data_IF_724835503705
#
_entry.id   IF_724835503705
#
_cell.length_a   1.000
_cell.length_b   1.000
_cell.length_c   1.000
_cell.angle_alpha   90.00
_cell.angle_beta   90.00
_cell.angle_gamma   90.00
#
_symmetry.space_group_name_H-M   'P 1'
#
loop_
_entity.id
_entity.type
_entity.pdbx_description
1 polymer ?
#
# COMPACT_ATOMS: atom_id res chain seq x y z
N UNK A 1 15.51 -17.37 1.30
CA UNK A 1 14.18 -17.66 0.97
C UNK A 1 13.67 -16.54 1.26
N UNK A 2 13.06 -15.25 0.59
CA UNK A 2 12.36 -13.87 1.36
C UNK A 2 11.24 -14.44 2.96
N UNK A 3 11.61 -13.65 3.48
CA UNK A 3 10.43 -13.71 4.83
C UNK A 3 9.14 -12.68 3.96
N UNK A 4 7.94 -13.12 4.82
CA UNK A 4 6.34 -12.77 4.32
C UNK A 4 6.83 -11.58 4.39
N UNK A 5 7.71 -10.64 5.33
CA UNK A 5 7.61 -9.35 5.42
C UNK A 5 8.69 -8.19 4.72
N UNK A 6 9.54 -9.24 4.22
CA UNK A 6 10.43 -8.33 3.29
C UNK A 6 9.47 -8.86 1.72
N UNK A 7 8.69 -10.07 1.63
CA UNK A 7 7.78 -9.69 0.28
C UNK A 7 6.70 -8.70 0.18
N UNK A 8 6.11 -8.65 1.73
CA UNK A 8 5.04 -7.10 1.56
C UNK A 8 6.12 -6.03 1.61
N UNK A 9 7.42 -5.82 2.17
CA UNK A 9 7.88 -4.56 1.84
C UNK A 9 7.82 -4.58 0.41
N UNK A 10 8.62 -5.85 -0.48
CA UNK A 10 8.68 -5.39 -1.60
C UNK A 10 7.49 -4.86 -2.35
N UNK A 11 6.36 -5.56 -2.30
CA UNK A 11 4.98 -5.06 -2.68
C UNK A 11 5.00 -3.81 -2.48
N UNK A 12 4.99 -2.96 -1.33
CA UNK A 12 4.70 -1.79 -0.80
C UNK A 12 5.71 -0.84 -1.59
N UNK A 13 6.67 -1.54 -2.24
CA UNK A 13 7.83 -0.59 -2.76
C UNK A 13 7.67 -0.84 -4.01
N UNK A 14 7.08 -2.07 -5.02
CA UNK A 14 6.45 -1.74 -6.25
C UNK A 14 5.62 -0.74 -6.17
N UNK A 15 4.54 -0.84 -5.66
CA UNK A 15 3.19 -0.10 -5.28
C UNK A 15 3.63 1.59 -5.34
N UNK A 16 4.25 1.68 -4.62
CA UNK A 16 4.57 3.02 -4.44
C UNK A 16 5.95 3.50 -5.68
N UNK A 17 6.46 2.97 -6.01
CA UNK A 17 7.14 3.23 -7.30
C UNK A 17 5.90 3.58 -8.55
N UNK A 18 4.52 2.72 -8.54
CA UNK A 18 3.94 2.63 -9.68
C UNK A 18 3.19 3.51 -8.90
N UNK A 19 3.04 4.35 -7.53
CA UNK A 19 2.40 5.66 -7.72
C UNK A 19 3.09 7.32 -7.86
N UNK A 20 4.48 6.57 -7.79
CA UNK A 20 5.41 7.96 -8.23
C UNK A 20 5.57 7.81 -9.54
N UNK A 21 5.75 6.80 -10.37
CA UNK A 21 5.57 7.15 -11.72
C UNK A 21 4.79 7.41 -12.75
N UNK A 22 3.11 7.65 -11.97
CA UNK A 22 2.33 8.06 -12.47
C UNK A 22 1.73 9.19 -11.93
N UNK A 23 2.28 9.86 -11.42
CA UNK A 23 2.60 11.22 -11.03
C UNK A 23 1.34 11.46 -9.70
N UNK A 24 0.83 10.31 -8.99
CA UNK A 24 -0.07 9.80 -8.37
C UNK A 24 0.25 10.83 -6.69
N UNK A 25 1.31 10.36 -6.50
CA UNK A 25 1.96 10.40 -5.06
C UNK A 25 3.47 11.45 -5.63
N UNK A 26 3.65 12.51 -5.36
CA UNK A 26 4.84 13.25 -4.91
C UNK A 26 5.71 13.55 -3.54
N UNK A 27 6.50 12.57 -3.37
CA UNK A 27 7.12 12.77 -2.23
C UNK A 27 7.51 14.15 -1.67
N UNK A 28 8.34 15.26 -2.89
CA UNK A 28 8.42 16.30 -2.27
C UNK A 28 6.84 17.24 -2.01
N UNK A 29 6.15 16.53 -1.86
CA UNK A 29 4.69 17.52 -2.19
C UNK A 29 4.24 17.65 -0.76
N UNK A 30 3.36 18.71 -0.48
CA UNK A 30 3.11 19.13 0.89
C UNK A 30 1.51 18.26 1.33
N UNK A 31 1.02 18.12 2.27
CA UNK A 31 -0.52 17.50 2.59
C UNK A 31 -1.51 18.79 1.75
N UNK A 32 -2.32 18.53 1.53
CA UNK A 32 -3.34 19.46 1.08
C UNK A 32 -4.03 20.40 2.45
N UNK A 33 -4.87 21.09 2.35
CA UNK A 33 -5.10 21.68 3.41
C UNK A 33 -6.89 21.57 3.32
N UNK A 34 -7.52 21.15 2.24
CA UNK A 34 -8.75 20.63 1.81
C UNK A 34 -8.53 18.66 2.00
N UNK A 35 -9.82 18.70 3.32
CA UNK A 35 -9.52 17.27 3.85
C UNK A 35 -10.35 16.12 3.13
N UNK A 36 -10.72 16.80 1.58
CA UNK A 36 -11.33 15.50 0.56
C UNK A 36 -10.04 15.19 -0.60
N UNK A 37 -9.52 16.08 -0.29
CA UNK A 37 -7.63 15.87 -1.10
C UNK A 37 -6.59 15.31 0.03
N UNK A 38 -6.67 14.98 1.22
CA UNK A 38 -6.46 14.13 1.84
C UNK A 38 -6.14 12.83 1.26
N UNK A 39 -6.93 12.17 0.56
CA UNK A 39 -7.17 11.02 0.37
C UNK A 39 -6.88 10.92 -1.20
N UNK A 40 -6.65 9.68 -1.51
CA UNK A 40 -6.50 9.19 -3.10
C UNK A 40 -6.29 7.51 -3.01
N UNK A 41 -6.70 7.04 -4.21
CA UNK A 41 -6.07 5.70 -4.79
C UNK A 41 -6.69 6.14 -6.45
N UNK A 42 -5.83 4.88 -7.09
CA UNK A 42 -6.13 4.47 -8.32
C UNK A 42 -6.34 2.94 -8.30
N UNK A 43 -6.45 2.29 -9.54
CA UNK A 43 -6.56 1.06 -9.97
C UNK A 43 -5.34 0.79 -10.79
N UNK A 44 -4.51 -0.44 -10.74
CA UNK A 44 -3.50 -0.54 -11.38
C UNK A 44 -3.22 -2.29 -11.41
N UNK A 45 -2.33 -2.64 -12.59
CA UNK A 45 -2.11 -3.66 -12.41
C UNK A 45 -0.63 -3.62 -12.00
N UNK A 46 -0.06 -5.09 -10.71
CA UNK A 46 1.13 -5.47 -10.25
C UNK A 46 1.42 -7.09 -10.54
N UNK A 47 2.75 -7.78 -11.04
CA UNK A 47 2.80 -8.99 -11.67
C UNK A 47 1.91 -9.56 -11.97
N UNK A 48 0.95 -8.79 -12.94
CA UNK A 48 0.37 -9.90 -13.54
C UNK A 48 -1.35 -9.74 -12.78
N UNK A 49 -1.51 -9.04 -11.38
CA UNK A 49 -2.79 -9.07 -10.43
C UNK A 49 -3.62 -7.29 -10.36
N UNK A 50 -4.86 -7.45 -10.93
CA UNK A 50 -5.67 -6.65 -10.04
C UNK A 50 -5.36 -5.35 -9.14
N UNK A 51 -4.75 -4.85 -9.16
CA UNK A 51 -4.51 -3.83 -7.44
C UNK A 51 -5.21 -2.33 -7.37
N UNK A 52 -5.30 -2.09 -6.44
CA UNK A 52 -5.85 -0.63 -5.65
C UNK A 52 -4.75 0.03 -4.91
N UNK A 53 -3.68 0.68 -5.60
CA UNK A 53 -3.15 1.82 -4.73
C UNK A 53 -3.90 2.95 -3.76
N UNK A 54 -4.05 2.91 -2.22
CA UNK A 54 -4.66 4.05 -2.03
C UNK A 54 -3.80 4.29 -0.38
N UNK A 55 -4.63 6.00 -0.34
CA UNK A 55 -3.16 6.66 0.56
C UNK A 55 -3.79 7.64 1.27
N UNK A 56 -3.55 7.82 2.18
CA UNK A 56 -3.97 9.21 3.01
C UNK A 56 -3.29 10.19 4.07
N UNK A 57 -3.46 11.11 3.62
CA UNK A 57 -2.46 12.32 4.41
C UNK A 57 -3.40 11.70 5.97
N UNK A 58 -1.69 11.94 6.78
CA UNK A 58 -2.26 11.75 8.49
C UNK A 58 -1.33 12.97 9.55
N UNK A 59 -0.99 13.98 8.30
CA UNK A 59 -0.59 15.32 9.48
C UNK A 59 0.99 15.03 9.18
N UNK A 60 1.20 16.55 9.10
CA UNK A 60 2.47 16.62 9.11
C UNK A 60 3.24 16.45 7.72
N UNK A 61 2.81 16.17 6.75
CA UNK A 61 3.15 15.70 5.28
C UNK A 61 3.46 14.20 5.86
N UNK A 62 3.01 13.42 6.51
CA UNK A 62 3.13 12.70 6.23
C UNK A 62 1.93 11.14 5.41
N UNK A 63 2.48 10.19 5.07
CA UNK A 63 0.95 9.10 4.76
C UNK A 63 0.61 7.65 5.09
N UNK A 64 -0.14 7.50 5.36
CA UNK A 64 -0.29 5.88 5.31
C UNK A 64 -0.59 6.18 3.81
N UNK A 65 0.43 4.87 3.21
CA UNK A 65 0.32 4.38 2.14
C UNK A 65 -0.04 2.59 2.02
N UNK A 66 -1.03 2.43 1.26
CA UNK A 66 -1.60 0.89 1.28
C UNK A 66 -1.88 0.24 -0.11
N UNK A 67 -1.37 -0.88 -0.11
CA UNK A 67 -1.70 -1.55 -1.88
C UNK A 67 -2.71 -2.77 -1.47
N UNK A 68 -3.45 -2.94 -2.54
CA UNK A 68 -4.74 -4.02 -1.91
C UNK A 68 -4.42 -5.27 -3.48
N UNK A 69 -3.75 -6.21 -3.45
CA UNK A 69 -2.91 -6.75 -4.38
C UNK A 69 -4.17 -8.09 -4.68
N UNK A 70 -4.16 -8.35 -6.09
CA UNK A 70 -5.26 -9.61 -6.32
C UNK A 70 -6.80 -8.93 -6.04
N UNK A 71 -6.83 -7.69 -6.07
CA UNK A 71 -8.43 -7.22 -5.56
C UNK A 71 -9.41 -7.22 -7.01
N UNK A 72 -10.49 -7.74 -6.76
CA UNK A 72 -11.80 -7.85 -7.15
C UNK A 72 -12.82 -7.17 -7.17
N UNK A 73 -12.98 -5.74 -7.42
CA UNK A 73 -13.63 -4.93 -7.21
C UNK A 73 -15.08 -5.29 -7.20
N UNK A 74 -15.51 -6.10 -8.17
CA UNK A 74 -17.05 -6.57 -8.82
C UNK A 74 -16.81 -7.80 -7.77
N UNK A 75 -16.21 -8.40 -7.18
CA UNK A 75 -16.81 -9.17 -5.85
C UNK A 75 -16.39 -8.68 -4.69
N UNK A 76 -16.48 -7.39 -4.65
CA UNK A 76 -16.68 -6.94 -3.27
C UNK A 76 -18.01 -6.13 -2.89
N UNK A 77 -18.31 -7.47 -1.25
CA UNK A 77 -19.89 -7.59 -0.64
C UNK A 77 -20.53 -5.58 -1.13
N UNK A 78 -19.57 -4.53 -0.55
CA UNK A 78 -19.90 -3.02 -0.46
C UNK A 78 -19.42 -2.36 -1.29
N UNK A 79 -19.42 -2.92 -2.51
CA UNK A 79 -18.37 -2.49 -3.51
C UNK A 79 -19.26 -0.80 -4.30
N UNK A 80 -20.48 -0.58 -4.16
CA UNK A 80 -20.64 0.49 -4.22
C UNK A 80 -20.64 1.45 -2.83
N UNK A 81 -20.02 1.12 -1.69
CA UNK A 81 -19.81 1.89 -0.30
C UNK A 81 -18.37 1.83 0.01
N UNK A 82 -17.38 1.12 -1.34
CA UNK A 82 -16.55 1.08 -0.96
C UNK A 82 -15.26 2.76 -1.01
N UNK A 83 -14.72 3.31 0.02
CA UNK A 83 -14.70 4.69 -0.33
C UNK A 83 -12.49 4.71 -0.34
N UNK A 84 -12.33 3.40 -0.19
CA UNK A 84 -10.94 3.71 -0.32
C UNK A 84 -9.95 3.98 0.24
N UNK A 85 -10.83 4.52 1.78
CA UNK A 85 -9.86 5.75 2.66
C UNK A 85 -9.14 5.18 3.86
N UNK A 86 -9.24 3.73 3.98
CA UNK A 86 -9.20 2.97 4.92
C UNK A 86 -7.50 2.27 4.48
N UNK A 87 -6.50 1.26 5.09
CA UNK A 87 -5.87 0.29 4.77
C UNK A 87 -6.23 -0.59 4.42
N UNK A 88 -7.65 -1.04 4.37
CA UNK A 88 -7.91 -2.47 4.79
C UNK A 88 -9.95 -2.28 3.75
N UNK A 89 -10.31 -3.17 3.03
CA UNK A 89 -11.09 -2.89 2.13
C UNK A 89 -12.25 -2.97 2.96
N UNK A 90 -13.36 -2.24 2.64
CA UNK A 90 -14.77 -2.45 3.87
C UNK A 90 -15.18 -3.42 3.71
N UNK A 91 -15.02 -4.91 4.53
CA UNK A 91 -15.30 -5.96 4.55
C UNK A 91 -15.55 -6.58 5.75
N UNK A 92 -16.18 -7.51 6.33
CA UNK A 92 -15.57 -8.27 7.64
C UNK A 92 -14.43 -8.85 7.08
N UNK A 93 -13.61 -9.44 8.03
CA UNK A 93 -12.78 -10.26 7.93
C UNK A 93 -12.93 -11.91 7.08
N UNK A 94 -14.04 -12.53 7.47
CA UNK A 94 -14.20 -13.70 6.79
C UNK A 94 -14.72 -13.56 5.44
N UNK A 95 -14.99 -12.35 4.71
CA UNK A 95 -15.55 -11.59 3.47
C UNK A 95 -13.87 -11.58 2.54
N UNK A 96 -12.96 -10.85 3.24
CA UNK A 96 -11.63 -10.09 2.71
C UNK A 96 -11.47 -11.40 1.75
N UNK A 97 -11.64 -12.76 1.95
CA UNK A 97 -10.56 -13.93 0.90
C UNK A 97 -11.40 -14.07 0.06
N UNK A 98 -12.25 -13.75 -0.47
CA UNK A 98 -12.98 -13.97 -1.90
C UNK A 98 -12.89 -13.09 -2.96
N UNK A 99 -12.19 -11.45 -2.54
CA UNK A 99 -11.96 -10.90 -3.00
C UNK A 99 -10.60 -10.11 -3.49
N UNK A 100 -9.77 -9.87 -2.24
CA UNK A 100 -8.35 -9.57 -1.66
C UNK A 100 -7.14 -10.95 -1.75
N UNK A 101 -6.21 -10.78 -2.49
CA UNK A 101 -5.07 -11.85 -2.29
C UNK A 101 -4.42 -11.24 -1.21
N UNK A 102 -4.09 -10.33 -1.32
CA UNK A 102 -3.27 -9.62 -0.11
C UNK A 102 -3.28 -8.17 -0.23
N UNK A 103 -3.43 -8.07 1.34
CA UNK A 103 -3.42 -5.99 1.54
C UNK A 103 -2.51 -5.84 2.68
N UNK A 104 -1.70 -4.88 2.51
CA UNK A 104 -0.84 -4.33 3.39
C UNK A 104 -0.97 -2.47 3.50
N UNK A 105 -0.34 -2.22 4.53
CA UNK A 105 -0.06 -1.26 4.71
C UNK A 105 1.23 -0.39 5.62
N UNK A 106 1.44 0.92 5.16
CA UNK A 106 3.07 1.40 5.96
C UNK A 106 2.02 2.80 6.01
N UNK A 107 3.35 3.18 6.59
CA UNK A 107 3.68 4.65 6.97
C UNK A 107 5.46 5.72 6.36
N UNK A 108 4.91 6.44 4.87
CA UNK A 108 5.50 6.83 4.66
C UNK A 108 6.36 8.48 5.41
N UNK A 109 7.33 8.69 5.63
CA UNK A 109 7.65 9.82 5.84
C UNK A 109 8.29 10.34 4.76
N UNK A 110 7.83 12.06 4.45
CA UNK A 110 8.11 12.83 3.35
C UNK A 110 9.01 13.83 3.52
N UNK A 111 9.16 14.38 4.97
CA UNK A 111 9.58 15.80 5.19
C UNK A 111 11.18 15.73 5.36
N UNK A 112 11.77 15.46 6.07
CA UNK A 112 13.11 14.68 6.22
C UNK A 112 14.05 13.90 5.16
N UNK A 113 13.57 12.36 5.11
CA UNK A 113 14.44 11.41 4.88
C UNK A 113 13.19 10.89 3.54
N UNK A 114 12.27 10.95 3.23
CA UNK A 114 11.50 10.05 2.17
C UNK A 114 11.84 8.87 2.22
N UNK A 115 11.17 8.02 2.81
CA UNK A 115 11.05 6.20 3.08
C UNK A 115 9.89 6.02 3.86
N UNK A 116 9.94 4.86 3.56
CA UNK A 116 8.72 4.02 4.36
C UNK A 116 9.70 3.71 5.46
N UNK A 117 8.78 3.82 6.82
CA UNK A 117 8.89 3.86 8.06
C UNK A 117 9.10 2.15 8.57
N UNK A 118 10.22 2.27 9.46
CA UNK A 118 10.58 1.03 9.70
C UNK A 118 11.98 0.46 9.33
N UNK A 119 12.42 -0.80 9.80
CA UNK A 119 13.32 -1.48 8.85
C UNK A 119 13.24 -2.84 8.85
N UNK A 120 13.18 -3.27 7.60
CA UNK A 120 13.06 -5.01 7.35
C UNK A 120 11.63 -5.45 6.95
N UNK A 121 10.45 -4.19 6.76
CA UNK A 121 8.72 -4.34 7.21
C UNK A 121 8.32 -4.88 8.24
N UNK A 122 9.24 -4.49 9.68
CA UNK A 122 8.99 -4.42 10.90
C UNK A 122 7.59 -4.30 11.18
N UNK A 123 7.16 -2.68 10.45
CA UNK A 123 6.43 -1.17 11.18
C UNK A 123 5.22 -1.09 9.62
N UNK A 124 5.29 -2.67 9.12
CA UNK A 124 3.88 -3.08 8.07
C UNK A 124 3.01 -3.13 8.82
N UNK A 125 1.78 -2.77 8.71
CA UNK A 125 0.47 -3.17 9.49
C UNK A 125 -1.09 -3.46 8.38
N UNK A 126 -2.02 -3.67 9.14
CA UNK A 126 -3.42 -3.71 8.17
C UNK A 126 -2.78 -5.12 7.26
N UNK A 127 -2.34 -5.79 7.58
CA UNK A 127 -1.83 -7.35 6.81
C UNK A 127 -3.06 -8.57 6.42
N UNK A 128 -2.90 -9.15 5.84
CA UNK A 128 -3.44 -9.99 5.33
C UNK A 128 -2.88 -10.45 3.64
N UNK A 129 -2.61 -11.93 4.20
CA UNK A 129 -2.01 -12.43 2.86
C UNK A 129 -3.07 -13.98 2.82
N UNK A 130 -3.69 -14.13 1.78
CA UNK A 130 -4.31 -15.37 1.53
C UNK A 130 -3.44 -16.36 0.63
N UNK A 131 -3.68 -17.67 1.52
CA UNK A 131 -2.55 -18.69 1.66
C UNK A 131 -2.17 -19.00 -0.01
N UNK A 132 -2.85 -18.97 -1.17
CA UNK A 132 -2.76 -19.30 -2.45
C UNK A 132 -2.27 -18.30 -3.22
N UNK A 133 -2.07 -17.01 -2.38
CA UNK A 133 -1.57 -16.04 -3.26
C UNK A 133 0.20 -15.56 -2.53
N UNK A 134 0.65 -16.09 -1.32
CA UNK A 134 1.65 -16.32 -0.52
C UNK A 134 2.70 -16.86 -1.77
N UNK A 135 2.84 -17.84 -2.87
CA UNK A 135 3.37 -18.32 -3.46
C UNK A 135 4.06 -17.36 -4.54
N UNK A 136 2.56 -16.47 -5.18
CA UNK A 136 2.88 -15.76 -6.34
C UNK A 136 3.63 -13.88 -5.43
N UNK A 137 2.93 -13.89 -4.25
CA UNK A 137 4.06 -12.98 -3.84
C UNK A 137 5.03 -12.74 -3.34
N UNK A 138 5.78 -14.15 -2.49
CA UNK A 138 6.96 -14.49 -2.93
C UNK A 138 8.18 -14.79 -3.67
N UNK A 139 7.24 -14.33 -5.08
CA UNK A 139 7.90 -14.17 -6.46
C UNK A 139 7.59 -13.19 -7.32
N UNK A 140 7.40 -12.16 -6.80
CA UNK A 140 7.25 -10.82 -7.01
C UNK A 140 8.41 -10.17 -7.30
N UNK A 141 9.03 -9.94 -8.44
CA UNK A 141 10.72 -9.58 -8.70
C UNK A 141 10.92 -8.10 -7.47
N UNK A 142 11.97 -8.77 -7.25
CA UNK A 142 12.67 -7.54 -6.36
C UNK A 142 12.81 -6.42 -6.64
N UNK A 143 12.35 -5.03 -6.64
CA UNK A 143 12.32 -3.81 -7.23
C UNK A 143 13.01 -2.89 -5.99
N UNK A 144 14.06 -1.85 -6.76
CA UNK A 144 14.46 -1.07 -5.88
C UNK A 144 13.93 0.35 -5.78
N UNK A 145 13.67 1.21 -4.63
CA UNK A 145 12.87 2.29 -4.17
C UNK A 145 13.12 3.10 -5.62
N UNK A 146 12.29 4.16 -5.36
CA UNK A 146 12.30 5.53 -6.48
C UNK A 146 12.49 6.96 -6.17
N UNK A 147 13.67 6.95 -5.56
CA UNK A 147 13.59 8.43 -4.91
C UNK A 147 13.54 8.31 -3.61
N UNK A 148 13.29 7.02 -2.97
CA UNK A 148 13.12 7.24 -1.84
C UNK A 148 14.04 5.97 -1.08
N UNK A 149 13.80 5.77 0.37
CA UNK A 149 14.51 4.94 1.27
C UNK A 149 13.39 3.56 1.49
N UNK A 150 13.48 2.51 1.91
CA UNK A 150 12.51 1.38 1.93
C UNK A 150 12.46 0.96 3.92
N UNK A 151 13.38 1.88 4.32
CA UNK A 151 13.60 1.62 5.35
C UNK A 151 13.87 3.17 6.22
N UNK A 152 13.94 3.92 7.52
CA UNK A 152 14.08 4.44 8.73
C UNK A 152 13.45 4.86 9.50
N UNK A 153 13.75 5.49 10.02
CA UNK A 153 13.22 5.75 11.66
C UNK A 153 11.85 5.65 11.84
N UNK A 154 10.94 4.94 12.73
CA UNK A 154 10.08 5.13 12.85
C UNK A 154 9.38 6.24 13.63
N UNK A 155 8.26 7.26 13.46
CA UNK A 155 7.97 8.34 14.16
C UNK A 155 6.70 8.04 14.23
N UNK A 156 6.24 8.91 15.36
CA UNK A 156 5.12 8.77 16.34
C UNK A 156 4.94 10.30 16.94
#
# INVERSE_FOLDING_TARGET
>A
MLSKREALLNLLVTALNEAIRQNKIDLNGVSPDDHDQKYGHFFCEIGGKPTVINWSDIGCDELRFSVWWDYYHEKHPQQKDESFRSGRPLAKTSKVKSFVGTHASCWIERKTGKYIMGEHGDRIFDIYVRQSNLGALMKLPKVKPLGYKDSGKFIF
#
